data_IF_268025951023
#
_entry.id   IF_268025951023
#
_cell.length_a   1.000
_cell.length_b   1.000
_cell.length_c   1.000
_cell.angle_alpha   90.00
_cell.angle_beta   90.00
_cell.angle_gamma   90.00
#
_symmetry.space_group_name_H-M   'P 1'
#
loop_
_entity.id
_entity.type
_entity.pdbx_description
1 polymer ?
#
# COMPACT_ATOMS: atom_id res chain seq x y z
N UNK A 1 7.65 -25.81 11.92
CA UNK A 1 6.39 -24.69 11.94
C UNK A 1 5.16 -24.60 11.28
N UNK A 2 4.18 -24.83 11.68
CA UNK A 2 2.99 -25.07 10.47
C UNK A 2 2.88 -23.14 9.72
N UNK A 3 2.68 -23.30 8.16
CA UNK A 3 2.96 -22.07 8.03
C UNK A 3 1.51 -21.45 8.27
N UNK A 4 0.60 -21.54 8.73
CA UNK A 4 -0.61 -21.02 9.62
C UNK A 4 -0.15 -20.04 10.97
N UNK A 5 1.41 -20.41 11.31
CA UNK A 5 1.29 -19.78 12.91
C UNK A 5 1.75 -18.72 12.27
N UNK A 6 2.80 -18.50 10.90
CA UNK A 6 3.38 -17.28 10.55
C UNK A 6 2.40 -16.50 9.93
N UNK A 7 1.10 -17.13 9.09
CA UNK A 7 0.32 -16.54 8.85
C UNK A 7 -0.88 -15.30 9.79
N UNK A 8 -1.01 -16.42 10.60
CA UNK A 8 -1.22 -15.77 11.89
C UNK A 8 -0.48 -14.67 12.76
N UNK A 9 0.71 -14.70 12.82
CA UNK A 9 1.63 -14.21 13.59
C UNK A 9 1.86 -13.08 12.36
N UNK A 10 1.99 -12.81 11.15
CA UNK A 10 1.65 -11.64 10.81
C UNK A 10 0.50 -10.93 10.22
N UNK A 11 -0.51 -11.29 10.91
CA UNK A 11 -2.07 -11.11 10.81
C UNK A 11 -2.08 -10.40 11.94
N UNK A 12 -1.60 -10.98 13.18
CA UNK A 12 -1.59 -10.14 14.61
C UNK A 12 -1.25 -8.90 14.71
N UNK A 13 0.41 -9.00 13.92
CA UNK A 13 1.41 -7.69 13.98
C UNK A 13 0.81 -6.70 12.94
N UNK A 14 0.05 -7.01 11.83
CA UNK A 14 -0.39 -6.41 10.90
C UNK A 14 -1.14 -5.53 11.99
N UNK A 15 -2.48 -5.74 12.18
CA UNK A 15 -3.44 -5.76 12.97
C UNK A 15 -3.20 -4.61 14.29
N UNK A 16 -1.95 -5.07 14.58
CA UNK A 16 -1.28 -4.27 15.84
C UNK A 16 -0.65 -2.93 15.47
N UNK A 17 -0.12 -2.84 14.26
CA UNK A 17 -0.05 -1.54 13.74
C UNK A 17 -0.96 -0.50 13.23
N UNK A 18 -2.21 -1.14 13.30
CA UNK A 18 -3.49 0.19 12.68
C UNK A 18 -3.81 1.15 13.45
N UNK A 19 -3.99 1.09 14.93
CA UNK A 19 -4.05 2.46 15.42
C UNK A 19 -5.32 3.26 15.23
N UNK A 20 -5.35 4.29 15.57
CA UNK A 20 -6.87 5.24 15.11
C UNK A 20 -6.76 5.89 13.97
N UNK A 21 -7.49 6.31 13.45
CA UNK A 21 -7.25 7.13 12.03
C UNK A 21 -6.95 8.10 12.69
N UNK A 22 -5.78 9.03 12.37
CA UNK A 22 -5.48 10.57 12.48
C UNK A 22 -4.76 11.27 12.15
N UNK A 23 -4.54 10.89 10.79
CA UNK A 23 -4.15 11.24 10.02
C UNK A 23 -5.09 12.34 8.65
N UNK A 24 -4.77 13.67 9.33
CA UNK A 24 -5.76 14.99 8.70
C UNK A 24 -5.83 14.99 6.85
N UNK A 25 -4.63 14.06 6.44
CA UNK A 25 -4.54 13.95 4.81
C UNK A 25 -5.57 13.11 4.39
N UNK A 26 -6.23 12.33 4.65
CA UNK A 26 -6.99 11.35 4.09
C UNK A 26 -8.34 11.54 3.89
N UNK A 27 -8.49 12.60 4.41
CA UNK A 27 -9.92 13.61 3.75
C UNK A 27 -9.71 14.23 3.11
N UNK A 28 -8.82 14.87 2.35
CA UNK A 28 -8.29 15.28 1.00
C UNK A 28 -8.44 13.96 0.36
N UNK A 29 -7.54 13.32 0.46
CA UNK A 29 -7.62 11.92 -0.81
C UNK A 29 -9.09 11.36 -1.03
N UNK A 30 -10.05 11.62 0.06
CA UNK A 30 -11.32 10.80 0.09
C UNK A 30 -11.90 11.74 -1.18
N UNK A 31 -11.97 13.06 -0.50
CA UNK A 31 -12.77 14.43 -1.28
C UNK A 31 -11.88 14.31 -3.45
N UNK A 32 -11.06 14.35 -3.41
CA UNK A 32 -10.16 13.94 -4.38
C UNK A 32 -10.53 12.77 -5.28
N UNK A 33 -10.65 11.78 -4.63
CA UNK A 33 -10.82 10.74 -4.95
C UNK A 33 -12.52 10.48 -5.24
N UNK A 34 -13.65 11.08 -4.62
CA UNK A 34 -14.75 11.17 -4.73
C UNK A 34 -15.09 11.75 -6.09
N UNK A 35 -14.27 12.94 -6.19
CA UNK A 35 -14.49 13.76 -7.39
C UNK A 35 -13.96 13.19 -8.75
N UNK A 36 -12.74 12.40 -8.46
CA UNK A 36 -12.77 11.67 -9.96
C UNK A 36 -13.54 10.25 -10.01
N UNK A 37 -14.30 9.65 -8.86
CA UNK A 37 -15.44 8.53 -9.08
C UNK A 37 -16.66 9.73 -9.78
N UNK A 38 -16.97 10.44 -9.70
CA UNK A 38 -17.94 11.17 -9.94
C UNK A 38 -17.65 11.89 -11.53
N UNK A 39 -16.38 11.97 -11.62
CA UNK A 39 -16.18 12.89 -12.91
C UNK A 39 -16.06 12.13 -14.23
N UNK A 40 -15.54 10.82 -13.52
CA UNK A 40 -14.68 9.97 -14.73
C UNK A 40 -13.49 10.47 -15.32
N UNK A 41 -12.70 11.21 -14.37
CA UNK A 41 -11.49 12.32 -15.10
C UNK A 41 -10.36 12.54 -13.56
N UNK A 42 -9.27 12.72 -14.20
CA UNK A 42 -8.47 13.64 -13.36
C UNK A 42 -8.84 14.78 -12.99
N UNK A 43 -8.71 15.30 -12.23
CA UNK A 43 -9.03 16.84 -11.73
C UNK A 43 -7.16 18.33 -12.83
N UNK A 44 -7.96 18.59 -13.38
CA UNK A 44 -6.93 19.37 -14.20
C UNK A 44 -6.54 20.37 -13.40
N UNK A 45 -7.49 21.03 -12.69
CA UNK A 45 -7.73 22.38 -12.12
C UNK A 45 -7.82 22.31 -10.94
N UNK A 46 -7.32 22.98 -9.87
CA UNK A 46 -6.96 22.81 -8.23
C UNK A 46 -8.34 23.57 -7.75
N UNK A 47 -9.34 22.78 -7.33
CA UNK A 47 -10.59 22.77 -6.46
C UNK A 47 -10.62 23.22 -5.01
N UNK A 48 -9.35 23.07 -4.52
CA UNK A 48 -9.54 22.31 -2.91
C UNK A 48 -8.52 23.24 -2.05
N UNK A 49 -7.50 23.80 -2.23
CA UNK A 49 -6.74 24.61 -2.06
C UNK A 49 -7.10 25.99 -1.82
N UNK A 50 -7.14 26.42 -0.84
CA UNK A 50 -7.45 28.56 -0.75
C UNK A 50 -6.57 28.90 -1.45
N UNK A 51 -5.12 29.08 -1.53
CA UNK A 51 -4.59 29.88 -2.03
C UNK A 51 -4.08 29.01 -3.88
N UNK A 52 -4.55 28.02 -3.87
CA UNK A 52 -4.24 27.29 -5.45
C UNK A 52 -5.68 27.54 -6.51
N UNK A 53 -6.61 27.85 -6.21
CA UNK A 53 -7.92 27.32 -6.74
C UNK A 53 -7.66 28.35 -7.56
N UNK A 54 -8.52 27.22 -8.64
CA UNK A 54 -8.44 27.84 -10.69
C UNK A 54 -6.56 27.34 -11.09
N UNK A 55 -5.87 27.39 -10.44
CA UNK A 55 -5.15 26.68 -11.04
C UNK A 55 -4.50 25.50 -11.16
N UNK A 56 -3.64 25.40 -12.44
CA UNK A 56 -3.54 24.35 -12.97
C UNK A 56 -3.15 23.38 -12.22
N UNK A 57 -3.67 21.73 -11.98
CA UNK A 57 -3.19 20.55 -11.15
C UNK A 57 -2.86 19.55 -11.33
N UNK A 58 -1.55 18.67 -11.19
CA UNK A 58 -0.99 17.81 -11.95
C UNK A 58 -1.39 16.68 -10.76
N UNK A 59 -2.12 15.98 -10.97
CA UNK A 59 -2.31 14.46 -10.59
C UNK A 59 -1.47 13.63 -10.54
N UNK A 60 -0.51 13.25 -9.78
CA UNK A 60 0.79 12.84 -9.86
C UNK A 60 0.54 11.23 -9.76
N UNK A 61 -0.47 11.18 -8.58
CA UNK A 61 -0.80 9.93 -8.18
C UNK A 61 -2.07 10.01 -7.68
N UNK A 62 -3.14 9.11 -8.14
CA UNK A 62 -4.66 8.72 -8.03
C UNK A 62 -5.28 7.67 -7.57
N UNK A 63 -4.72 6.51 -7.75
CA UNK A 63 -5.26 5.02 -7.53
C UNK A 63 -5.91 4.98 -5.97
N UNK A 64 -4.87 5.22 -5.10
CA UNK A 64 -5.31 5.56 -4.06
C UNK A 64 -6.65 6.06 -3.17
N UNK A 65 -6.50 7.43 -4.06
CA UNK A 65 -7.02 8.15 -3.80
C UNK A 65 -8.86 7.29 -4.14
N UNK A 66 -9.06 7.20 -5.57
CA UNK A 66 -10.20 6.13 -5.94
C UNK A 66 -10.17 5.14 -4.66
N UNK A 67 -9.05 3.96 -4.37
CA UNK A 67 -9.66 2.92 -3.27
C UNK A 67 -9.86 3.51 -1.98
N UNK A 68 -9.62 4.81 -1.68
CA UNK A 68 -10.23 5.68 -0.62
C UNK A 68 -11.56 5.75 -0.63
N UNK A 69 -12.18 6.85 -1.36
CA UNK A 69 -13.10 7.27 -1.93
C UNK A 69 -14.15 5.65 -1.96
N UNK A 70 -13.78 5.02 -2.97
CA UNK A 70 -14.67 4.07 -3.25
C UNK A 70 -15.02 3.11 -2.33
N UNK A 71 -13.86 2.75 -0.95
CA UNK A 71 -14.35 2.17 0.28
C UNK A 71 -15.08 2.55 1.18
N UNK A 72 -14.63 3.98 1.11
CA UNK A 72 -15.82 4.76 2.26
C UNK A 72 -16.99 4.91 2.10
N UNK A 73 -17.25 5.56 0.19
CA UNK A 73 -18.56 5.45 -0.08
C UNK A 73 -19.45 4.16 -0.33
N UNK A 74 -18.63 3.02 0.33
CA UNK A 74 -19.26 1.30 -0.20
C UNK A 74 -19.79 1.41 1.60
N UNK A 75 -18.71 1.62 2.40
CA UNK A 75 -18.62 0.82 3.69
C UNK A 75 -18.49 1.44 4.74
N UNK A 76 -18.27 3.35 4.92
CA UNK A 76 -18.26 4.10 5.47
C UNK A 76 -16.38 4.14 6.08
N UNK A 77 -16.67 4.78 7.40
CA UNK A 77 -15.44 4.58 8.22
C UNK A 77 -15.20 3.08 8.57
N UNK A 78 -16.14 2.56 8.72
CA UNK A 78 -15.24 1.41 8.97
C UNK A 78 -14.98 0.13 8.13
N UNK A 79 -15.20 0.99 6.57
CA UNK A 79 -14.70 0.41 5.46
C UNK A 79 -13.33 0.94 5.53
N UNK A 80 -12.81 2.01 5.63
CA UNK A 80 -11.17 2.67 6.27
C UNK A 80 -11.07 1.84 7.31
N UNK A 81 -11.23 1.61 8.22
CA UNK A 81 -10.35 0.62 9.30
C UNK A 81 -9.87 -0.71 8.81
N UNK A 82 -10.82 -1.41 7.97
CA UNK A 82 -10.92 -2.87 7.34
C UNK A 82 -9.76 -2.73 6.17
N UNK A 83 -10.01 -1.52 5.45
CA UNK A 83 -8.70 -1.46 4.32
C UNK A 83 -7.28 -1.45 5.04
N UNK A 84 -7.28 -0.46 6.16
CA UNK A 84 -6.20 0.03 7.08
C UNK A 84 -5.62 -1.43 7.29
N UNK A 85 -6.51 -2.28 8.17
CA UNK A 85 -6.10 -3.49 8.48
C UNK A 85 -5.90 -4.84 7.40
N UNK A 86 -6.25 -4.78 5.92
CA UNK A 86 -5.83 -5.57 5.23
C UNK A 86 -4.54 -5.21 4.62
N UNK A 87 -4.68 -3.81 4.65
CA UNK A 87 -2.90 -2.89 4.32
C UNK A 87 -1.83 -3.23 5.12
N UNK A 88 -2.27 -3.32 6.25
CA UNK A 88 -1.33 -3.68 7.63
C UNK A 88 -1.14 -5.24 7.67
N UNK A 89 -1.56 -5.85 7.51
CA UNK A 89 -1.63 -7.55 7.21
C UNK A 89 -0.83 -8.07 6.32
N UNK A 90 -1.25 -7.44 4.87
CA UNK A 90 -0.35 -7.33 3.31
C UNK A 90 0.77 -7.16 3.87
N UNK A 91 1.27 -5.85 4.52
CA UNK A 91 2.85 -5.05 4.57
C UNK A 91 3.27 -6.11 5.42
N UNK A 92 3.10 -6.83 6.38
CA UNK A 92 3.63 -7.57 7.46
C UNK A 92 4.04 -8.69 6.65
N UNK A 93 2.75 -9.32 6.11
CA UNK A 93 3.29 -10.64 5.50
C UNK A 93 4.11 -10.62 4.06
N UNK A 94 4.29 -9.43 3.42
CA UNK A 94 5.10 -8.78 2.21
C UNK A 94 6.54 -8.59 3.17
N UNK A 95 6.64 -8.03 4.07
CA UNK A 95 7.74 -7.72 4.86
C UNK A 95 8.43 -9.21 5.15
N UNK A 96 7.97 -10.20 6.49
CA UNK A 96 8.08 -11.24 6.71
C UNK A 96 8.41 -12.41 5.65
N UNK A 97 8.25 -12.28 4.54
CA UNK A 97 8.51 -13.10 3.17
C UNK A 97 9.39 -12.96 2.40
N UNK A 98 9.61 -10.91 2.21
CA UNK A 98 11.06 -10.61 1.92
C UNK A 98 12.05 -11.08 2.37
N UNK A 99 12.33 -10.40 4.01
CA UNK A 99 13.16 -10.83 4.54
C UNK A 99 13.41 -12.47 4.83
N UNK A 100 12.50 -13.22 4.96
CA UNK A 100 13.44 -14.68 5.19
C UNK A 100 13.66 -14.79 3.52
N UNK A 101 13.35 -14.50 2.86
CA UNK A 101 13.96 -15.11 1.59
C UNK A 101 15.04 -14.52 1.28
N UNK A 102 15.37 -13.09 1.36
CA UNK A 102 16.65 -12.56 1.74
C UNK A 102 17.49 -13.41 2.44
N UNK A 103 17.30 -13.42 3.89
CA UNK A 103 18.08 -13.75 4.85
C UNK A 103 18.66 -15.43 4.36
N UNK A 104 17.96 -16.05 3.47
CA UNK A 104 17.81 -17.24 3.35
C UNK A 104 17.30 -18.41 4.33
N UNK A 105 16.99 -17.51 5.00
CA UNK A 105 16.29 -18.02 6.66
C UNK A 105 14.91 -17.69 6.97
N UNK A 106 13.69 -18.82 6.72
CA UNK A 106 13.11 -17.90 7.11
C UNK A 106 12.36 -17.77 8.82
N UNK A 107 12.86 -18.20 9.91
CA UNK A 107 12.57 -17.78 11.35
C UNK A 107 13.21 -16.34 11.58
N UNK A 108 14.82 -16.48 10.84
CA UNK A 108 15.08 -15.08 11.17
C UNK A 108 14.36 -14.11 10.45
N UNK A 109 14.34 -13.97 8.85
CA UNK A 109 13.83 -12.81 8.19
C UNK A 109 12.30 -12.77 8.74
N UNK A 110 11.66 -13.94 8.99
CA UNK A 110 10.04 -13.83 9.06
C UNK A 110 9.96 -13.02 11.00
N UNK A 111 11.16 -12.98 11.75
CA UNK A 111 11.04 -12.42 12.76
C UNK A 111 11.61 -10.72 12.75
N UNK A 112 12.25 -10.44 11.97
CA UNK A 112 12.93 -9.53 11.58
C UNK A 112 11.36 -8.57 10.48
N UNK A 113 10.93 -9.13 9.72
CA UNK A 113 9.99 -8.54 8.89
C UNK A 113 8.77 -8.18 10.23
N UNK A 114 8.59 -9.06 10.59
CA UNK A 114 7.60 -8.95 12.16
C UNK A 114 8.02 -7.66 12.90
N UNK A 115 9.60 -7.43 13.53
CA UNK A 115 10.01 -6.08 13.98
C UNK A 115 9.69 -5.09 13.43
N UNK A 116 10.40 -5.19 12.40
CA UNK A 116 10.31 -3.87 11.19
C UNK A 116 8.80 -3.53 11.22
N UNK A 117 7.64 -4.33 11.36
CA UNK A 117 6.12 -3.97 10.56
C UNK A 117 6.09 -3.38 12.25
N UNK A 118 6.55 -4.07 13.29
CA UNK A 118 6.12 -3.31 14.86
C UNK A 118 6.66 -1.56 15.13
N UNK A 119 7.69 -1.96 14.35
CA UNK A 119 8.28 -0.58 14.21
C UNK A 119 8.12 0.61 13.33
N UNK A 120 6.96 0.26 12.41
CA UNK A 120 6.11 1.31 11.26
C UNK A 120 4.71 1.80 11.99
N UNK A 121 4.85 1.09 13.50
CA UNK A 121 3.27 1.73 14.24
C UNK A 121 3.38 3.09 13.87
N UNK A 122 3.99 3.79 14.39
CA UNK A 122 3.95 5.91 14.38
C UNK A 122 3.77 5.94 13.03
N UNK A 123 3.95 5.35 11.89
CA UNK A 123 4.27 5.87 10.70
C UNK A 123 3.24 5.00 9.72
N UNK A 124 2.25 4.09 10.22
CA UNK A 124 1.32 3.21 9.41
C UNK A 124 0.00 4.05 9.52
N UNK A 125 -0.23 4.84 8.61
CA UNK A 125 -1.43 5.16 8.26
C UNK A 125 -2.24 5.36 6.78
N UNK A 126 -3.28 5.61 6.55
CA UNK A 126 -4.02 5.63 5.02
C UNK A 126 -3.26 6.51 4.23
N UNK A 127 -1.68 6.35 3.95
CA UNK A 127 -1.03 7.06 3.00
C UNK A 127 -0.70 6.20 1.46
N UNK A 128 -0.35 7.27 0.33
CA UNK A 128 -0.17 6.18 -0.95
C UNK A 128 1.27 5.45 -0.24
N UNK A 129 2.18 6.57 0.46
CA UNK A 129 2.96 5.05 0.97
C UNK A 129 2.80 4.24 1.36
N UNK A 130 1.69 3.60 2.20
CA UNK A 130 1.61 2.17 2.64
C UNK A 130 0.81 1.39 1.54
N UNK A 131 0.70 1.79 0.29
CA UNK A 131 0.93 0.98 -0.75
C UNK A 131 2.55 0.36 -1.41
N UNK A 132 3.01 1.80 -1.48
CA UNK A 132 4.56 1.40 -2.05
C UNK A 132 5.27 0.29 -1.19
N UNK A 133 5.52 0.60 -0.01
CA UNK A 133 5.96 -0.77 0.98
C UNK A 133 5.71 -1.96 0.66
N UNK A 134 4.24 -1.81 0.26
CA UNK A 134 3.55 -3.08 0.30
C UNK A 134 4.24 -3.89 -1.75
N UNK A 135 4.24 -3.00 -2.64
CA UNK A 135 4.29 -3.48 -3.67
C UNK A 135 5.97 -3.52 -3.97
N UNK A 136 7.10 -2.91 -3.12
CA UNK A 136 8.67 -2.81 -3.22
C UNK A 136 8.78 -4.44 -2.90
N UNK A 137 7.93 -4.72 -1.33
CA UNK A 137 7.98 -6.17 -1.45
C UNK A 137 8.15 -7.14 -2.07
N UNK A 138 6.51 -6.82 -2.82
CA UNK A 138 6.40 -7.82 -3.43
C UNK A 138 7.42 -7.61 -5.29
N UNK A 139 8.22 -6.26 -5.42
CA UNK A 139 9.33 -6.28 -6.45
C UNK A 139 10.26 -6.86 -6.18
N UNK A 140 10.77 -7.02 -4.80
CA UNK A 140 12.00 -7.77 -4.23
C UNK A 140 11.90 -9.80 -4.58
N UNK A 141 10.26 -9.60 -4.31
CA UNK A 141 9.92 -11.15 -3.97
C UNK A 141 10.29 -11.43 -5.82
N UNK A 142 9.60 -10.84 -6.85
CA UNK A 142 10.07 -10.79 -8.02
C UNK A 142 11.09 -10.93 -8.64
N UNK A 143 11.84 -10.11 -8.14
CA UNK A 143 13.75 -10.06 -8.52
C UNK A 143 14.37 -11.11 -8.49
N UNK A 144 13.81 -11.95 -6.94
CA UNK A 144 14.56 -13.13 -6.90
C UNK A 144 14.11 -14.23 -7.91
N UNK A 145 13.10 -14.04 -7.86
CA UNK A 145 12.49 -15.34 -9.02
C UNK A 145 12.87 -15.26 -9.94
N UNK A 146 12.77 -13.82 -10.70
CA UNK A 146 13.84 -13.72 -12.16
C UNK A 146 15.29 -13.88 -12.12
N UNK A 147 15.84 -13.50 -10.99
CA UNK A 147 17.18 -13.94 -10.53
C UNK A 147 17.64 -15.56 -10.73
N UNK A 148 16.70 -16.15 -9.89
CA UNK A 148 16.91 -18.12 -9.70
C UNK A 148 16.56 -18.29 -10.79
N UNK A 149 15.11 -17.94 -11.68
CA UNK A 149 14.75 -18.83 -12.29
C UNK A 149 14.47 -18.26 -13.85
N UNK A 150 14.95 -17.05 -14.23
CA UNK A 150 14.89 -16.41 -15.29
C UNK A 150 13.32 -16.03 -15.50
N UNK A 151 13.74 -14.51 -16.61
CA UNK A 151 12.44 -13.72 -16.62
C UNK A 151 11.69 -14.97 -17.75
N UNK A 152 10.38 -15.28 -16.88
CA UNK A 152 9.20 -15.53 -18.23
C UNK A 152 8.26 -14.75 -17.88
N UNK A 153 7.45 -14.92 -19.48
CA UNK A 153 6.31 -14.18 -19.74
C UNK A 153 5.38 -13.64 -18.81
N UNK A 154 5.05 -14.19 -17.68
CA UNK A 154 4.09 -14.17 -16.53
C UNK A 154 5.04 -13.45 -15.57
N UNK A 155 6.21 -13.52 -15.40
CA UNK A 155 7.10 -12.82 -14.10
C UNK A 155 7.00 -11.56 -15.06
N UNK A 156 7.43 -11.29 -16.29
CA UNK A 156 7.59 -9.73 -17.41
C UNK A 156 6.02 -8.97 -17.17
N UNK A 157 5.24 -9.70 -17.17
CA UNK A 157 3.57 -9.25 -16.48
C UNK A 157 3.33 -8.83 -15.90
N UNK A 158 3.73 -9.46 -14.48
CA UNK A 158 4.13 -9.22 -12.98
C UNK A 158 4.05 -8.10 -12.65
N UNK A 159 5.59 -8.69 -13.30
CA UNK A 159 6.31 -7.36 -12.49
C UNK A 159 6.08 -5.80 -13.49
N UNK A 160 5.36 -5.66 -14.68
CA UNK A 160 4.92 -4.66 -15.34
C UNK A 160 3.24 -3.94 -15.09
N UNK A 161 2.69 -5.54 -14.26
CA UNK A 161 1.54 -4.57 -13.53
C UNK A 161 1.77 -3.89 -12.01
N UNK A 162 3.18 -4.76 -11.42
CA UNK A 162 3.22 -3.85 -10.19
C UNK A 162 3.97 -2.62 -10.26
N UNK A 163 4.68 -2.03 -11.55
CA UNK A 163 5.15 -1.06 -11.66
C UNK A 163 4.21 -0.07 -12.22
N UNK A 164 3.07 -0.58 -13.27
CA UNK A 164 1.70 0.65 -13.43
C UNK A 164 1.12 0.86 -12.03
N UNK A 165 0.99 -0.03 -11.15
CA UNK A 165 0.29 0.32 -9.47
C UNK A 165 0.98 1.18 -8.93
N UNK A 166 2.44 0.79 -8.62
CA UNK A 166 3.60 2.24 -8.55
C UNK A 166 3.15 3.50 -8.57
N UNK A 167 3.61 3.28 -9.99
CA UNK A 167 3.29 4.96 -11.00
C UNK A 167 2.09 5.97 -10.56
N UNK A 168 0.97 4.74 -10.25
CA UNK A 168 -0.54 5.46 -9.92
C UNK A 168 -0.86 5.58 -9.00
N UNK A 169 -0.37 4.61 -7.90
CA UNK A 169 0.02 4.90 -6.32
C UNK A 169 0.55 6.58 -5.58
N UNK A 170 2.06 6.17 -5.95
CA UNK A 170 3.27 6.98 -5.32
C UNK A 170 4.57 7.63 -6.49
N UNK A 171 4.53 8.38 -6.53
CA UNK A 171 5.95 9.30 -7.22
C UNK A 171 6.61 9.26 -6.20
N UNK A 172 7.58 8.64 -6.06
CA UNK A 172 9.05 9.28 -4.96
C UNK A 172 9.54 10.81 -6.03
N UNK A 173 8.88 11.42 -5.26
CA UNK A 173 10.06 12.80 -5.75
C UNK A 173 11.04 12.72 -4.77
#
# INVERSE_FOLDING_TARGET
MPILLWLLWGALIGTYITGSIVDPDLWWHIVVGRWILSNHALPAVDHWNLFGAGHPWIAYSWLHEVAYAFTERRYGIVGLFSLKWVLAITLAWSLMATFGKVAKDRVFGGLLGAYVTVALFSHFTLRPQSFVWILFGFVVLQADQIARFGLTRLRGVLLFTIFCLWANSHITT
#
